data_IF_514426774563
#
_entry.id   IF_514426774563
#
_cell.length_a   1.000
_cell.length_b   1.000
_cell.length_c   1.000
_cell.angle_alpha   90.00
_cell.angle_beta   90.00
_cell.angle_gamma   90.00
#
_symmetry.space_group_name_H-M   'P 1'
#
loop_
_entity.id
_entity.type
_entity.pdbx_description
1 polymer ?
#
# COMPACT_ATOMS: atom_id res chain seq x y z
N UNK A 1 57.83 34.46 -9.43
CA UNK A 1 58.24 33.65 -7.93
C UNK A 1 59.41 32.71 -8.18
N UNK A 2 60.63 32.34 -7.32
CA UNK A 2 61.42 31.21 -7.78
C UNK A 2 62.42 31.06 -8.79
N UNK A 3 62.41 32.12 -9.33
CA UNK A 3 63.64 32.50 -10.22
C UNK A 3 64.05 33.48 -9.44
N UNK A 4 65.58 32.77 -10.04
CA UNK A 4 66.94 34.03 -9.53
C UNK A 4 66.99 35.26 -10.58
N UNK A 5 67.28 36.63 -10.56
CA UNK A 5 67.39 37.85 -10.93
C UNK A 5 68.30 37.05 -12.16
N UNK A 6 68.05 37.63 -13.47
CA UNK A 6 68.74 37.72 -14.60
C UNK A 6 69.27 39.11 -14.93
N UNK A 7 70.91 39.39 -13.99
CA UNK A 7 71.74 40.82 -14.82
C UNK A 7 71.50 40.95 -16.22
N UNK A 8 71.00 39.99 -17.08
CA UNK A 8 71.24 40.31 -18.43
C UNK A 8 70.38 41.31 -19.15
N UNK A 9 71.88 42.32 -20.06
CA UNK A 9 71.15 43.84 -20.51
C UNK A 9 71.51 44.64 -19.59
N UNK A 10 71.33 44.06 -18.07
CA UNK A 10 71.26 45.60 -16.84
C UNK A 10 72.84 46.27 -17.64
N UNK A 11 72.66 47.67 -16.66
CA UNK A 11 73.47 48.32 -17.23
C UNK A 11 73.79 49.51 -16.17
N UNK A 12 74.89 49.32 -15.63
CA UNK A 12 75.45 49.83 -14.08
C UNK A 12 76.14 51.13 -14.05
N UNK A 13 75.69 52.29 -14.03
CA UNK A 13 76.34 53.36 -14.23
C UNK A 13 77.63 53.81 -13.03
N UNK A 14 78.26 53.36 -12.67
CA UNK A 14 79.75 53.54 -11.57
C UNK A 14 79.96 55.32 -11.58
N UNK A 15 79.81 56.02 -10.88
CA UNK A 15 80.51 57.43 -10.78
C UNK A 15 81.77 57.47 -9.78
N UNK A 16 83.01 58.23 -10.07
CA UNK A 16 83.92 58.04 -9.17
C UNK A 16 83.70 59.24 -8.46
N UNK A 17 84.70 59.44 -7.73
CA UNK A 17 84.83 61.00 -6.41
C UNK A 17 85.22 62.29 -7.35
N UNK A 18 85.29 62.49 -8.42
CA UNK A 18 85.44 63.49 -9.32
C UNK A 18 84.47 63.69 -9.96
N UNK A 19 83.53 62.56 -10.03
CA UNK A 19 82.21 62.48 -11.10
C UNK A 19 82.16 62.32 -12.68
N UNK A 20 83.12 61.43 -12.74
CA UNK A 20 83.68 60.58 -14.12
C UNK A 20 82.87 59.21 -14.27
N UNK A 21 82.05 59.28 -15.42
CA UNK A 21 81.19 58.07 -14.99
C UNK A 21 81.75 57.54 -16.01
N UNK A 22 81.41 55.86 -15.72
CA UNK A 22 81.56 54.41 -16.36
C UNK A 22 80.27 53.72 -16.42
N UNK A 23 79.98 53.18 -17.38
CA UNK A 23 78.36 52.27 -17.40
C UNK A 23 78.98 51.03 -17.82
N UNK A 24 78.71 50.42 -16.84
CA UNK A 24 79.07 48.87 -17.13
C UNK A 24 78.57 47.72 -17.43
N UNK A 25 78.33 46.83 -18.48
CA UNK A 25 77.25 46.17 -18.93
C UNK A 25 77.55 44.79 -18.03
N UNK A 26 76.02 43.88 -17.43
CA UNK A 26 75.82 42.93 -16.97
C UNK A 26 77.53 41.73 -17.39
N UNK A 27 77.78 41.45 -18.64
CA UNK A 27 78.91 40.94 -18.83
C UNK A 27 80.21 40.70 -18.17
N UNK A 28 80.19 42.15 -17.64
CA UNK A 28 81.54 43.00 -17.01
C UNK A 28 81.65 43.36 -15.10
N UNK A 29 80.03 42.72 -15.23
CA UNK A 29 79.97 42.60 -13.37
C UNK A 29 80.97 42.44 -12.74
N UNK A 30 81.54 41.04 -12.95
CA UNK A 30 82.87 40.14 -12.64
C UNK A 30 83.92 41.27 -12.07
N UNK A 31 84.16 41.76 -13.55
CA UNK A 31 85.45 42.64 -13.45
C UNK A 31 85.30 43.32 -12.65
N UNK A 32 83.98 44.21 -12.25
CA UNK A 32 83.96 45.64 -11.55
C UNK A 32 83.31 45.14 -10.04
N UNK A 33 83.62 43.87 -9.81
CA UNK A 33 83.05 43.43 -8.19
C UNK A 33 82.05 43.79 -8.02
N UNK A 34 80.99 43.99 -9.17
CA UNK A 34 79.26 43.73 -9.26
C UNK A 34 78.77 42.82 -8.80
N UNK A 35 78.20 42.67 -7.54
CA UNK A 35 77.13 41.56 -7.46
C UNK A 35 75.64 41.99 -7.44
N UNK A 36 74.80 40.89 -7.60
CA UNK A 36 73.36 40.85 -8.10
C UNK A 36 72.81 39.43 -7.01
N UNK A 37 71.46 39.68 -6.44
CA UNK A 37 71.03 38.91 -5.57
C UNK A 37 70.95 37.23 -6.64
N UNK A 38 71.45 36.58 -5.47
CA UNK A 38 71.71 35.10 -5.78
C UNK A 38 70.47 34.12 -5.44
N UNK A 39 69.65 34.33 -4.53
CA UNK A 39 68.83 34.14 -3.84
C UNK A 39 67.33 33.71 -5.15
N UNK A 40 66.39 32.98 -5.25
CA UNK A 40 65.49 32.89 -5.55
C UNK A 40 64.68 33.91 -5.10
N UNK A 41 63.49 35.15 -6.44
CA UNK A 41 63.18 35.69 -6.02
C UNK A 41 61.76 35.71 -5.20
N UNK A 42 61.12 36.11 -4.15
CA UNK A 42 59.99 35.80 -3.21
C UNK A 42 58.67 36.39 -4.28
N UNK A 43 57.37 36.13 -3.73
CA UNK A 43 56.14 36.99 -4.53
C UNK A 43 56.34 38.69 -4.30
N UNK A 44 56.53 38.87 -3.13
CA UNK A 44 56.53 40.36 -2.26
C UNK A 44 57.39 41.29 -2.50
N UNK A 45 58.38 40.82 -3.11
CA UNK A 45 59.95 41.31 -3.57
C UNK A 45 59.68 42.42 -5.01
N UNK A 46 59.62 43.86 -4.53
CA UNK A 46 59.66 44.63 -5.41
C UNK A 46 61.25 45.26 -6.15
N UNK A 47 61.71 44.52 -5.69
CA UNK A 47 63.13 45.21 -5.46
C UNK A 47 64.46 44.34 -5.46
N UNK A 48 64.98 44.06 -6.34
CA UNK A 48 66.64 44.05 -5.85
C UNK A 48 67.92 44.93 -5.43
N UNK A 49 68.78 44.40 -4.86
CA UNK A 49 70.02 45.28 -4.52
C UNK A 49 71.12 44.79 -5.46
N UNK A 50 71.66 45.60 -6.30
CA UNK A 50 72.53 45.48 -6.58
C UNK A 50 74.00 46.67 -5.59
N UNK A 51 74.67 45.51 -5.86
CA UNK A 51 75.95 46.20 -4.83
C UNK A 51 77.33 45.97 -5.97
N UNK A 52 78.01 47.34 -4.92
CA UNK A 52 79.42 47.33 -5.57
C UNK A 52 80.56 48.04 -4.15
N UNK A 53 81.49 47.44 -3.89
CA UNK A 53 82.27 47.88 -2.68
C UNK A 53 81.07 47.71 -1.57
N UNK A 54 81.57 48.80 -0.82
CA UNK A 54 80.31 49.13 0.53
C UNK A 54 79.15 50.39 -0.78
N UNK A 55 79.10 50.34 -1.62
CA UNK A 55 77.66 51.10 -2.12
C UNK A 55 76.71 49.88 -2.49
N UNK A 56 75.23 50.65 -3.01
CA UNK A 56 73.92 49.88 -3.14
C UNK A 56 73.36 50.67 -4.26
N UNK A 57 72.60 50.05 -5.00
CA UNK A 57 71.82 50.50 -5.53
C UNK A 57 70.51 49.42 -5.88
N UNK A 58 69.01 50.24 -5.97
CA UNK A 58 67.71 49.29 -5.71
C UNK A 58 67.54 49.26 -7.16
N UNK A 59 67.29 48.23 -7.82
CA UNK A 59 66.20 48.16 -9.04
C UNK A 59 65.13 47.74 -8.77
N UNK A 60 64.27 47.92 -9.20
CA UNK A 60 62.75 47.85 -9.40
C UNK A 60 62.38 46.47 -10.26
N UNK A 61 61.72 45.46 -9.65
CA UNK A 61 61.05 44.32 -10.01
C UNK A 61 59.86 44.09 -10.23
N UNK A 62 59.42 43.84 -10.89
CA UNK A 62 57.64 43.11 -10.79
C UNK A 62 57.91 41.37 -11.20
N UNK A 63 57.56 40.92 -9.22
CA UNK A 63 57.48 38.87 -9.47
C UNK A 63 56.36 38.54 -9.61
N UNK A 64 56.13 37.81 -10.78
CA UNK A 64 54.82 37.12 -10.68
C UNK A 64 54.82 36.16 -10.10
N UNK A 65 53.59 35.59 -9.47
CA UNK A 65 53.06 34.86 -8.23
C UNK A 65 53.42 33.73 -9.25
N UNK A 66 53.67 32.47 -8.67
CA UNK A 66 53.47 31.08 -9.76
C UNK A 66 51.76 30.51 -9.77
N UNK A 67 51.41 30.64 -10.62
CA UNK A 67 49.82 30.00 -10.70
C UNK A 67 49.82 28.63 -10.13
N UNK A 68 48.94 28.23 -9.61
CA UNK A 68 48.20 26.48 -8.81
C UNK A 68 48.33 25.60 -10.06
N UNK A 69 49.25 24.83 -10.24
CA UNK A 69 49.33 23.67 -11.10
C UNK A 69 48.43 22.80 -10.71
N UNK A 70 47.55 22.54 -11.76
CA UNK A 70 46.34 21.67 -11.69
C UNK A 70 46.96 20.25 -12.12
N UNK A 71 48.08 20.25 -13.16
CA UNK A 71 49.25 18.85 -13.77
C UNK A 71 49.80 18.21 -12.43
N UNK A 72 50.60 19.00 -11.82
CA UNK A 72 51.07 18.67 -10.51
C UNK A 72 50.97 18.46 -9.10
N UNK A 73 49.55 17.90 -8.63
CA UNK A 73 48.83 17.51 -6.99
C UNK A 73 49.56 16.58 -6.54
N UNK A 74 50.38 17.55 -5.45
CA UNK A 74 50.93 16.86 -4.30
C UNK A 74 50.01 15.99 -3.18
N UNK A 75 49.05 16.57 -2.96
CA UNK A 75 48.27 16.03 -2.13
C UNK A 75 46.65 16.74 -1.90
N UNK A 76 45.61 15.98 -1.62
CA UNK A 76 44.27 16.30 -1.59
C UNK A 76 44.10 15.83 0.05
N UNK A 77 42.99 17.12 0.34
CA UNK A 77 42.35 17.40 2.22
C UNK A 77 40.70 17.91 2.16
N UNK A 78 40.23 17.23 2.74
CA UNK A 78 38.36 17.33 2.66
C UNK A 78 38.79 18.84 3.93
N UNK A 79 38.36 20.10 3.62
CA UNK A 79 38.09 20.72 4.62
C UNK A 79 37.22 21.16 4.89
N UNK A 80 35.88 20.99 3.87
CA UNK A 80 34.77 20.89 4.48
C UNK A 80 33.60 19.57 3.87
N UNK A 81 33.23 18.89 5.36
CA UNK A 81 32.65 17.12 5.24
C UNK A 81 31.22 17.61 3.85
N UNK A 82 30.29 17.15 3.07
CA UNK A 82 29.02 17.06 2.69
C UNK A 82 27.76 17.17 3.49
N UNK A 83 26.98 17.91 3.27
CA UNK A 83 25.88 18.22 3.59
C UNK A 83 25.17 16.74 4.54
N UNK A 84 25.11 16.19 3.05
CA UNK A 84 24.63 14.90 3.48
C UNK A 84 25.90 13.66 4.01
N UNK A 85 25.82 13.04 5.26
CA UNK A 85 26.84 12.18 5.85
C UNK A 85 26.11 10.90 6.48
N UNK A 86 24.27 10.54 6.19
CA UNK A 86 24.09 9.64 6.85
C UNK A 86 23.07 9.08 5.62
N UNK A 87 23.15 7.84 5.25
CA UNK A 87 22.56 7.11 3.95
C UNK A 87 21.96 6.01 4.57
N UNK A 88 20.81 5.56 3.89
CA UNK A 88 20.25 3.93 3.37
C UNK A 88 20.95 3.41 2.57
N UNK A 89 21.04 2.76 2.80
CA UNK A 89 21.69 1.25 2.24
C UNK A 89 20.98 1.57 0.85
N UNK A 90 21.69 1.07 -0.14
CA UNK A 90 21.64 1.41 -1.55
C UNK A 90 21.53 2.92 -2.56
N UNK A 91 21.69 3.56 -1.47
CA UNK A 91 22.05 4.83 -1.96
C UNK A 91 22.88 5.50 -2.26
N UNK A 92 23.85 6.73 -3.55
CA UNK A 92 24.65 6.95 -3.68
C UNK A 92 25.16 8.14 -3.06
N UNK A 93 26.51 8.28 -2.73
CA UNK A 93 27.01 9.17 -2.45
C UNK A 93 26.57 10.89 -2.78
N UNK A 94 26.25 11.74 -2.49
CA UNK A 94 25.71 13.00 -2.07
C UNK A 94 27.16 14.23 -1.62
N UNK A 95 28.36 14.14 -2.93
CA UNK A 95 28.92 15.29 -2.86
C UNK A 95 28.52 16.89 -2.64
N UNK A 96 27.53 17.07 -2.59
CA UNK A 96 26.93 18.54 -2.30
C UNK A 96 27.43 19.02 -1.27
N UNK A 97 28.05 20.49 -0.98
CA UNK A 97 28.90 21.23 0.17
C UNK A 97 30.13 20.73 0.49
N UNK A 98 30.57 19.44 -0.01
CA UNK A 98 31.87 19.51 0.20
C UNK A 98 32.85 20.15 -0.18
N UNK A 99 33.84 20.78 0.25
CA UNK A 99 34.84 21.45 -0.02
C UNK A 99 36.36 20.87 0.20
N UNK A 100 36.98 20.35 -0.97
CA UNK A 100 38.26 20.07 -1.09
C UNK A 100 39.80 20.96 -0.91
N UNK A 101 41.02 21.04 -0.41
CA UNK A 101 41.88 22.06 -0.45
C UNK A 101 43.17 20.60 -1.26
N UNK A 102 43.35 21.42 -2.75
CA UNK A 102 44.14 21.05 -3.44
C UNK A 102 45.75 21.30 -2.97
N UNK A 103 46.73 20.99 -2.79
CA UNK A 103 48.14 21.43 -2.87
C UNK A 103 48.78 20.63 -3.80
N UNK A 104 49.33 21.93 -4.77
CA UNK A 104 50.45 21.67 -5.78
C UNK A 104 51.96 20.93 -5.50
N UNK A 105 52.75 20.33 -6.07
CA UNK A 105 53.89 20.27 -5.61
C UNK A 105 54.62 21.65 -5.56
N UNK A 106 54.57 22.56 -5.62
CA UNK A 106 55.04 24.00 -5.02
C UNK A 106 54.78 24.30 -4.14
N UNK A 107 53.41 23.81 -3.11
CA UNK A 107 53.12 23.86 -1.96
C UNK A 107 52.08 24.93 -2.33
N UNK A 108 51.64 25.09 -3.14
CA UNK A 108 50.72 26.09 -3.59
C UNK A 108 48.70 25.50 -3.41
N UNK A 109 47.83 26.16 -2.58
CA UNK A 109 46.92 25.79 -2.34
C UNK A 109 45.42 26.30 -3.16
N UNK A 110 45.16 25.35 -3.36
CA UNK A 110 43.32 25.81 -4.18
C UNK A 110 42.25 24.72 -3.34
N UNK A 111 41.25 25.67 -2.94
CA UNK A 111 39.58 25.18 -2.34
C UNK A 111 38.79 25.06 -3.09
N UNK A 112 38.25 23.57 -3.55
CA UNK A 112 37.55 23.29 -4.87
C UNK A 112 36.42 23.05 -4.23
N UNK A 113 35.40 23.47 -4.74
CA UNK A 113 33.93 23.63 -3.98
C UNK A 113 33.39 21.88 -4.83
N UNK A 114 32.58 20.94 -4.31
CA UNK A 114 31.77 19.93 -5.09
C UNK A 114 31.66 20.38 -6.89
N UNK A 115 30.86 21.35 -7.12
CA UNK A 115 30.51 21.57 -8.41
C UNK A 115 31.42 21.99 -9.22
N UNK A 116 33.12 22.28 -8.57
CA UNK A 116 34.08 21.95 -9.96
C UNK A 116 35.06 21.12 -9.54
N UNK A 117 34.26 19.91 -9.09
CA UNK A 117 35.49 18.52 -8.72
C UNK A 117 35.42 18.19 -10.88
N UNK A 118 34.83 18.32 -11.52
CA UNK A 118 34.99 17.71 -12.54
C UNK A 118 36.10 18.34 -13.22
N UNK A 119 35.91 19.82 -13.11
CA UNK A 119 37.31 20.32 -13.70
C UNK A 119 38.75 20.47 -13.34
N UNK A 120 38.61 20.22 -11.90
CA UNK A 120 39.86 19.40 -10.93
C UNK A 120 40.01 18.12 -11.29
N UNK A 121 39.23 17.45 -12.05
CA UNK A 121 39.50 16.01 -12.05
C UNK A 121 39.16 15.32 -10.83
N UNK A 122 38.61 15.89 -9.70
CA UNK A 122 37.80 14.74 -8.27
C UNK A 122 37.35 14.18 -8.95
N UNK A 123 36.80 12.91 -8.13
CA UNK A 123 36.27 11.81 -8.58
C UNK A 123 35.70 11.14 -7.15
N UNK A 124 34.06 11.22 -6.83
CA UNK A 124 34.00 10.64 -6.04
C UNK A 124 33.17 8.85 -6.16
N UNK A 125 32.84 8.17 -5.41
CA UNK A 125 31.98 7.19 -5.80
C UNK A 125 30.77 7.04 -6.42
N UNK A 126 30.38 6.07 -7.23
CA UNK A 126 29.42 6.44 -8.57
C UNK A 126 28.72 5.03 -7.95
N UNK A 127 29.30 3.67 -7.37
CA UNK A 127 28.34 2.82 -6.81
C UNK A 127 27.55 3.22 -5.68
N UNK A 128 26.14 2.31 -5.47
CA UNK A 128 25.48 2.32 -4.39
C UNK A 128 26.11 2.01 -3.16
N UNK A 129 26.13 2.63 -2.03
CA UNK A 129 26.51 2.43 -0.61
C UNK A 129 26.34 1.26 -0.15
N UNK A 130 27.22 0.42 0.58
CA UNK A 130 26.87 -0.56 1.51
C UNK A 130 26.53 -0.63 2.93
N UNK A 131 25.61 -1.11 3.60
CA UNK A 131 25.49 -1.15 4.61
C UNK A 131 26.70 -1.23 5.62
N UNK A 132 27.75 -1.92 5.50
CA UNK A 132 29.15 -2.01 6.18
C UNK A 132 30.33 -0.79 5.87
N UNK A 133 29.94 0.08 4.96
CA UNK A 133 31.07 1.02 4.50
C UNK A 133 31.14 2.28 5.31
N UNK A 134 31.79 2.76 5.97
CA UNK A 134 31.98 3.45 6.98
C UNK A 134 32.55 5.11 6.55
N UNK A 135 32.93 4.78 5.36
CA UNK A 135 34.22 5.99 4.64
C UNK A 135 33.73 5.45 2.93
N UNK A 136 33.71 6.64 2.58
CA UNK A 136 34.24 6.96 1.08
C UNK A 136 35.25 7.86 0.49
N UNK A 137 35.81 7.16 -0.63
CA UNK A 137 37.64 7.89 -0.94
C UNK A 137 36.48 9.14 -2.26
N UNK A 138 37.69 10.17 -1.89
CA UNK A 138 37.84 11.16 -2.63
C UNK A 138 38.89 11.75 -3.67
N UNK A 139 38.93 10.64 -4.68
CA UNK A 139 40.03 10.86 -5.53
C UNK A 139 40.42 11.95 -6.14
N UNK A 140 41.93 12.39 -6.77
CA UNK A 140 42.60 13.01 -7.78
C UNK A 140 43.61 12.25 -7.94
N UNK A 141 43.90 12.45 -9.57
CA UNK A 141 44.83 11.52 -9.99
C UNK A 141 45.40 10.00 -8.99
N UNK A 142 46.25 10.24 -8.76
CA UNK A 142 46.97 8.98 -7.68
C UNK A 142 46.73 9.14 -6.12
N UNK A 143 46.28 10.75 -5.87
CA UNK A 143 46.06 10.68 -4.09
C UNK A 143 44.66 10.81 -4.06
N UNK A 144 43.99 10.48 -2.64
CA UNK A 144 42.97 10.23 -1.85
C UNK A 144 42.80 10.72 -0.35
N UNK A 145 41.34 11.12 -0.76
CA UNK A 145 40.91 11.68 0.84
C UNK A 145 39.89 10.69 1.25
N UNK A 146 39.49 10.40 2.52
CA UNK A 146 38.83 9.59 2.71
C UNK A 146 37.68 10.33 3.53
N UNK A 147 36.38 10.44 3.47
CA UNK A 147 35.70 11.10 4.10
C UNK A 147 34.71 10.22 4.60
N UNK A 148 34.20 10.16 6.14
CA UNK A 148 33.57 9.26 6.75
C UNK A 148 32.14 9.58 6.64
N UNK A 149 31.26 8.21 6.51
CA UNK A 149 29.83 8.44 6.33
C UNK A 149 29.07 7.20 7.43
N UNK A 150 27.56 7.71 7.39
CA UNK A 150 26.79 6.12 7.80
C UNK A 150 26.20 6.06 7.29
N UNK A 151 25.70 4.71 6.68
CA UNK A 151 25.04 3.59 6.14
C UNK A 151 23.77 2.55 6.95
N UNK A 152 22.86 2.89 6.75
CA UNK A 152 21.87 2.44 7.75
C UNK A 152 21.46 1.81 6.95
N UNK A 153 21.36 0.21 7.47
CA UNK A 153 21.17 -1.37 6.64
C UNK A 153 19.15 -0.65 6.43
N UNK A 154 19.28 -1.13 5.06
CA UNK A 154 18.13 -1.19 4.41
C UNK A 154 17.17 -1.95 4.74
N UNK A 155 16.45 -2.04 5.76
CA UNK A 155 15.12 -3.60 6.30
C UNK A 155 14.36 -3.54 5.15
N UNK A 156 14.11 -4.72 5.04
CA UNK A 156 12.47 -5.22 4.39
C UNK A 156 11.54 -5.57 4.95
N UNK A 157 10.41 -4.37 4.63
CA UNK A 157 9.38 -4.65 5.48
C UNK A 157 8.60 -6.21 5.11
N UNK A 158 7.82 -6.73 6.45
CA UNK A 158 6.96 -7.44 6.62
C UNK A 158 5.85 -7.61 5.44
N UNK A 159 5.77 -8.55 4.39
CA UNK A 159 4.20 -8.90 3.54
C UNK A 159 3.36 -8.18 4.61
N UNK A 160 2.15 -7.78 3.96
CA UNK A 160 1.24 -7.34 4.51
C UNK A 160 0.18 -8.75 4.65
N UNK A 161 -0.33 -8.77 6.07
CA UNK A 161 -1.50 -9.95 6.08
C UNK A 161 -2.55 -9.90 5.42
N UNK A 162 -3.08 -10.96 5.55
CA UNK A 162 -4.48 -11.30 4.71
C UNK A 162 -5.51 -11.48 6.04
N UNK A 163 -6.63 -10.69 5.62
CA UNK A 163 -7.79 -11.04 7.17
C UNK A 163 -8.38 -11.45 6.10
N UNK A 164 -9.09 -12.87 6.20
CA UNK A 164 -10.33 -13.26 5.58
C UNK A 164 -11.60 -13.00 6.09
N UNK A 165 -12.19 -12.73 4.56
CA UNK A 165 -14.07 -12.38 5.22
C UNK A 165 -14.53 -13.19 5.92
N UNK A 166 -15.10 -12.33 7.01
CA UNK A 166 -15.66 -12.30 8.27
C UNK A 166 -17.18 -11.94 7.91
N UNK A 167 -18.18 -12.63 8.73
CA UNK A 167 -20.04 -12.52 8.78
C UNK A 167 -19.99 -12.07 9.62
N UNK A 168 -21.22 -11.47 10.36
CA UNK A 168 -21.95 -11.36 11.47
C UNK A 168 -21.91 -12.70 11.96
N UNK A 169 -21.97 -13.03 13.54
CA UNK A 169 -22.31 -14.59 13.86
C UNK A 169 -20.69 -15.40 14.08
N UNK A 170 -20.01 -14.95 13.33
CA UNK A 170 -18.42 -15.61 12.78
C UNK A 170 -18.16 -15.54 14.46
N UNK A 171 -17.17 -16.55 15.12
CA UNK A 171 -16.23 -16.44 16.41
C UNK A 171 -14.63 -16.39 15.89
N UNK A 172 -14.58 -16.65 15.14
CA UNK A 172 -13.00 -16.90 15.01
C UNK A 172 -12.67 -15.45 13.53
N UNK A 173 -11.66 -15.09 13.90
CA UNK A 173 -11.10 -14.13 12.91
C UNK A 173 -9.83 -15.08 12.20
N UNK A 174 -9.66 -15.52 10.97
CA UNK A 174 -9.09 -16.23 10.32
C UNK A 174 -7.94 -14.96 9.03
N UNK A 175 -6.61 -15.72 8.62
CA UNK A 175 -6.16 -14.72 7.81
C UNK A 175 -4.75 -15.62 7.50
N UNK A 176 -4.05 -14.98 6.72
CA UNK A 176 -2.97 -15.47 6.11
C UNK A 176 -1.41 -14.38 6.45
N UNK A 177 -0.64 -14.91 6.70
CA UNK A 177 0.91 -14.12 6.34
C UNK A 177 2.08 -14.65 6.61
N UNK A 178 3.45 -13.89 6.09
CA UNK A 178 4.61 -13.98 6.26
C UNK A 178 4.57 -15.26 7.52
N UNK A 179 5.10 -16.44 7.17
CA UNK A 179 5.59 -17.42 8.04
C UNK A 179 5.89 -17.24 9.57
N UNK A 180 5.73 -17.66 10.29
CA UNK A 180 6.76 -17.21 11.88
C UNK A 180 6.74 -15.58 12.32
N UNK A 181 5.65 -14.66 11.14
CA UNK A 181 5.47 -13.51 11.29
C UNK A 181 4.33 -13.30 13.02
N UNK A 182 4.97 -12.01 13.60
CA UNK A 182 4.00 -11.90 14.78
C UNK A 182 2.60 -10.95 14.36
N UNK A 183 1.36 -11.30 14.53
CA UNK A 183 0.50 -10.29 14.39
C UNK A 183 -0.12 -9.79 15.17
N UNK A 184 0.00 -8.30 15.00
CA UNK A 184 -1.08 -7.76 15.98
C UNK A 184 -2.00 -7.17 15.75
N UNK A 185 -3.51 -7.75 15.91
CA UNK A 185 -5.18 -7.61 15.29
C UNK A 185 -5.80 -6.89 16.05
N UNK A 186 -6.46 -5.59 15.81
CA UNK A 186 -7.20 -4.88 16.80
C UNK A 186 -8.94 -5.59 16.16
N UNK A 187 -9.56 -5.69 17.36
CA UNK A 187 -10.77 -6.63 17.20
C UNK A 187 -11.79 -5.77 17.68
N UNK A 188 -12.81 -6.16 18.14
CA UNK A 188 -14.24 -5.39 18.86
C UNK A 188 -13.41 -5.68 20.15
N UNK A 189 -13.05 -6.83 20.68
CA UNK A 189 -12.70 -7.19 21.95
C UNK A 189 -11.36 -6.66 22.02
N UNK A 190 -10.83 -5.32 21.56
CA UNK A 190 -9.60 -5.04 21.69
C UNK A 190 -8.39 -5.45 21.16
N UNK A 191 -6.98 -5.28 21.23
CA UNK A 191 -6.11 -5.94 20.54
C UNK A 191 -5.48 -7.16 20.84
N UNK A 192 -5.16 -8.04 20.35
CA UNK A 192 -4.78 -9.45 20.39
C UNK A 192 -3.40 -9.66 19.20
N UNK A 193 -2.67 -10.52 20.30
CA UNK A 193 -1.10 -10.79 19.19
C UNK A 193 -1.67 -12.65 18.96
N UNK A 194 -0.91 -12.64 17.75
CA UNK A 194 -0.97 -14.24 17.10
C UNK A 194 0.28 -14.40 16.32
N UNK A 195 0.81 -15.80 16.52
CA UNK A 195 2.04 -15.81 15.35
C UNK A 195 1.50 -16.80 14.75
N UNK A 196 1.28 -16.34 12.99
CA UNK A 196 1.49 -17.01 11.94
C UNK A 196 2.12 -18.70 12.28
N UNK A 197 1.30 -19.48 11.48
CA UNK A 197 2.17 -20.87 11.26
C UNK A 197 3.24 -21.29 10.34
N UNK A 198 3.76 -21.98 10.61
CA UNK A 198 5.00 -22.69 9.29
C UNK A 198 4.37 -22.67 7.85
N UNK A 199 2.83 -22.65 7.86
CA UNK A 199 1.53 -22.26 6.56
C UNK A 199 1.43 -21.33 6.45
N UNK A 200 2.10 -20.30 7.01
CA UNK A 200 1.39 -18.82 6.96
C UNK A 200 0.24 -18.51 7.26
N UNK A 201 -0.54 -19.53 8.06
CA UNK A 201 -2.28 -19.36 8.86
C UNK A 201 -2.09 -18.83 9.98
N UNK A 202 -3.31 -17.93 10.40
CA UNK A 202 -3.32 -17.30 11.77
C UNK A 202 -5.36 -17.79 12.41
N UNK A 203 -4.82 -17.65 13.20
CA UNK A 203 -6.54 -17.71 13.77
C UNK A 203 -6.31 -17.25 15.23
N UNK A 204 -7.38 -16.51 15.68
CA UNK A 204 -8.06 -15.91 17.12
C UNK A 204 -9.73 -16.16 16.96
N UNK A 205 -9.48 -16.78 18.14
CA UNK A 205 -11.34 -17.17 18.76
C UNK A 205 -11.51 -16.19 19.53
N UNK A 206 -12.73 -15.53 19.73
CA UNK A 206 -13.75 -14.37 20.18
C UNK A 206 -14.02 -14.98 21.14
N UNK A 207 -14.67 -14.46 22.41
CA UNK A 207 -15.38 -14.65 23.32
C UNK A 207 -16.67 -14.19 22.43
N UNK A 208 -16.90 -13.31 22.12
CA UNK A 208 -18.28 -12.22 21.57
C UNK A 208 -18.12 -12.87 19.93
N UNK A 209 -19.63 -12.98 19.39
CA UNK A 209 -19.43 -12.94 17.70
C UNK A 209 -19.63 -11.93 17.18
N UNK A 210 -18.86 -11.82 15.65
CA UNK A 210 -18.83 -10.62 15.19
C UNK A 210 -19.92 -9.83 15.31
N UNK A 211 -20.32 -8.74 15.20
CA UNK A 211 -21.17 -7.66 14.55
C UNK A 211 -21.29 -7.24 13.09
N UNK A 212 -22.30 -7.29 12.31
CA UNK A 212 -21.83 -6.53 10.94
C UNK A 212 -21.35 -5.23 11.37
N UNK A 213 -21.01 -4.46 10.27
CA UNK A 213 -20.04 -3.73 10.22
C UNK A 213 -18.60 -3.13 11.66
N UNK A 214 -18.11 -4.68 12.65
CA UNK A 214 -16.74 -4.71 12.92
C UNK A 214 -16.17 -4.25 11.72
N UNK A 215 -14.78 -3.57 12.52
CA UNK A 215 -13.68 -3.33 11.43
C UNK A 215 -12.45 -4.11 12.38
N UNK A 216 -12.15 -4.85 11.86
CA UNK A 216 -10.71 -5.77 12.08
C UNK A 216 -9.65 -5.63 11.57
N UNK A 217 -8.67 -4.85 11.89
CA UNK A 217 -7.13 -4.53 11.35
C UNK A 217 -6.13 -5.33 11.43
N UNK A 218 -4.87 -5.73 10.74
CA UNK A 218 -3.90 -6.33 11.24
C UNK A 218 -2.60 -5.83 10.99
N UNK A 219 -1.50 -5.97 11.57
CA UNK A 219 0.20 -5.86 11.41
C UNK A 219 0.48 -6.71 11.64
N UNK A 220 1.79 -7.42 10.56
CA UNK A 220 2.79 -8.01 10.98
C UNK A 220 4.24 -7.71 11.05
N UNK A 221 5.05 -8.58 11.96
CA UNK A 221 6.16 -8.28 11.72
C UNK A 221 6.67 -9.58 12.14
N UNK A 222 8.05 -9.69 11.01
CA UNK A 222 9.26 -11.13 11.16
C UNK A 222 10.21 -10.02 11.71
N UNK A 223 11.02 -10.99 12.75
CA UNK A 223 12.26 -10.79 13.64
C UNK A 223 13.01 -10.03 11.80
N UNK A 224 13.79 -9.11 12.31
CA UNK A 224 14.45 -8.55 11.51
C UNK A 224 13.86 -7.81 10.35
N UNK A 225 12.79 -7.54 10.01
CA UNK A 225 12.29 -6.89 9.18
C UNK A 225 11.26 -5.69 9.73
N UNK A 226 11.28 -4.61 8.79
CA UNK A 226 9.99 -3.96 9.21
C UNK A 226 8.86 -4.05 9.72
N UNK A 227 7.86 -3.68 9.58
CA UNK A 227 6.65 -3.99 10.13
C UNK A 227 5.76 -4.22 8.80
N UNK A 228 4.53 -4.80 8.82
CA UNK A 228 4.02 -4.55 7.33
C UNK A 228 3.08 -3.19 7.09
N UNK A 229 2.60 -3.04 6.16
CA UNK A 229 1.16 -2.38 5.68
C UNK A 229 -0.21 -3.23 7.09
N UNK A 230 -0.99 -1.74 7.32
CA UNK A 230 -2.10 -2.58 7.85
C UNK A 230 -2.94 -3.10 6.73
N UNK A 231 -3.58 -4.77 7.56
CA UNK A 231 -4.43 -4.95 6.62
C UNK A 231 -6.17 -4.30 7.21
N UNK A 232 -7.14 -4.31 6.51
CA UNK A 232 -8.57 -4.05 6.91
C UNK A 232 -9.43 -4.55 6.33
N UNK A 233 -10.68 -5.48 7.02
CA UNK A 233 -11.90 -5.63 6.71
C UNK A 233 -12.89 -5.16 7.63
N UNK A 234 -14.18 -4.82 6.94
CA UNK A 234 -15.19 -5.03 7.96
C UNK A 234 -16.21 -6.18 7.39
N UNK A 235 -16.40 -6.26 8.69
CA UNK A 235 -17.62 -7.56 9.17
C UNK A 235 -18.90 -7.28 8.23
N UNK A 236 -19.03 -8.44 7.73
CA UNK A 236 -20.13 -8.69 6.25
C UNK A 236 -21.32 -8.87 6.95
N UNK A 237 -22.51 -9.04 6.44
CA UNK A 237 -24.15 -9.39 6.58
C UNK A 237 -23.87 -11.60 7.41
N UNK A 238 -24.13 -11.19 8.20
CA UNK A 238 -24.80 -12.82 8.67
C UNK A 238 -25.56 -13.59 7.08
N UNK A 239 -24.87 -15.12 7.15
CA UNK A 239 -25.29 -15.70 6.23
C UNK A 239 -27.00 -16.23 6.43
N UNK A 240 -27.54 -15.65 5.74
CA UNK A 240 -29.23 -15.92 5.64
C UNK A 240 -29.61 -17.45 6.01
N UNK A 241 -30.75 -17.36 7.02
CA UNK A 241 -31.14 -18.71 7.81
C UNK A 241 -31.33 -19.70 6.83
N UNK A 242 -32.09 -19.31 5.38
CA UNK A 242 -32.29 -20.13 4.21
C UNK A 242 -31.07 -20.82 3.83
N UNK A 243 -30.39 -20.21 3.59
CA UNK A 243 -28.82 -20.59 3.58
C UNK A 243 -28.08 -21.92 4.24
N UNK A 244 -28.66 -22.12 5.57
CA UNK A 244 -28.13 -22.79 6.27
C UNK A 244 -29.30 -23.42 6.28
N UNK A 245 -30.64 -24.00 6.81
CA UNK A 245 -31.26 -24.57 6.66
C UNK A 245 -32.16 -25.53 5.78
N UNK A 246 -32.43 -26.56 5.35
CA UNK A 246 -33.27 -27.11 4.13
C UNK A 246 -34.66 -27.70 4.90
N UNK A 247 -35.79 -27.20 4.39
CA UNK A 247 -37.31 -27.46 4.98
C UNK A 247 -37.48 -29.03 4.86
N UNK A 248 -37.70 -29.45 5.62
CA UNK A 248 -37.81 -31.20 5.30
C UNK A 248 -39.27 -31.43 4.96
N UNK A 249 -39.77 -31.51 3.43
CA UNK A 249 -41.11 -32.13 3.00
C UNK A 249 -41.79 -33.29 3.99
N UNK A 250 -43.21 -33.42 4.20
CA UNK A 250 -43.96 -34.21 5.25
C UNK A 250 -44.10 -35.29 3.94
N UNK A 251 -43.90 -36.42 4.85
CA UNK A 251 -43.99 -37.94 3.87
C UNK A 251 -45.55 -38.04 3.35
N UNK A 252 -46.27 -37.56 3.90
CA UNK A 252 -47.60 -37.79 3.41
C UNK A 252 -48.05 -36.43 3.02
N UNK A 253 -48.70 -36.44 1.58
CA UNK A 253 -49.43 -35.32 1.15
C UNK A 253 -50.78 -35.48 2.00
N UNK A 254 -51.69 -33.93 1.85
CA UNK A 254 -52.75 -33.42 2.34
C UNK A 254 -53.85 -34.12 1.46
N UNK A 255 -54.67 -34.44 1.41
CA UNK A 255 -55.73 -34.67 0.72
C UNK A 255 -56.51 -33.09 0.03
N UNK A 256 -57.27 -32.76 -0.67
CA UNK A 256 -57.47 -31.66 -0.60
C UNK A 256 -58.94 -31.10 -1.87
N UNK A 257 -59.55 -30.54 -1.96
CA UNK A 257 -61.05 -30.96 -3.02
C UNK A 257 -60.10 -30.36 -4.08
N UNK A 258 -59.70 -29.18 -3.61
CA UNK A 258 -59.01 -27.77 -5.24
C UNK A 258 -57.86 -27.62 -4.97
N UNK A 259 -56.37 -28.85 -5.30
CA UNK A 259 -55.16 -28.64 -4.90
C UNK A 259 -54.35 -27.06 -5.60
N UNK A 260 -55.09 -26.01 -6.28
CA UNK A 260 -54.94 -25.01 -6.66
C UNK A 260 -55.67 -23.32 -5.95
N UNK A 261 -56.84 -24.16 -4.83
CA UNK A 261 -57.62 -23.27 -4.38
C UNK A 261 -57.58 -23.90 -2.71
N UNK A 262 -57.25 -23.98 -1.77
CA UNK A 262 -57.27 -24.58 -0.75
C UNK A 262 -58.17 -23.21 0.06
N UNK A 263 -59.07 -24.26 0.69
CA UNK A 263 -59.75 -23.98 1.84
C UNK A 263 -58.86 -23.48 2.96
N UNK A 264 -59.46 -22.60 4.12
CA UNK A 264 -58.93 -21.78 5.49
C UNK A 264 -58.19 -23.06 6.37
N UNK A 265 -59.62 -24.46 6.21
CA UNK A 265 -59.35 -25.54 7.07
C UNK A 265 -58.06 -26.07 6.40
N UNK A 266 -58.35 -26.81 4.86
CA UNK A 266 -57.17 -27.24 4.51
C UNK A 266 -55.55 -26.66 4.51
N UNK A 267 -55.49 -25.05 4.37
CA UNK A 267 -54.62 -25.13 4.97
C UNK A 267 -54.14 -25.17 6.01
N UNK A 268 -54.82 -24.72 7.20
CA UNK A 268 -54.04 -25.64 8.79
C UNK A 268 -53.51 -26.38 8.86
N UNK A 269 -54.17 -27.53 8.12
CA UNK A 269 -53.95 -28.69 8.18
C UNK A 269 -52.51 -28.83 7.00
N UNK A 270 -52.50 -28.92 6.14
CA UNK A 270 -50.95 -28.72 5.52
C UNK A 270 -50.38 -27.96 6.47
N UNK A 271 -50.50 -27.10 7.21
CA UNK A 271 -49.61 -26.12 8.11
C UNK A 271 -48.97 -26.80 8.93
N UNK A 272 -49.96 -27.58 9.54
CA UNK A 272 -50.02 -28.69 11.00
C UNK A 272 -48.91 -29.90 10.70
N UNK A 273 -49.10 -30.18 9.40
CA UNK A 273 -48.12 -31.28 8.47
C UNK A 273 -46.57 -30.66 8.59
N UNK A 274 -47.01 -29.63 7.98
CA UNK A 274 -44.82 -28.78 7.04
C UNK A 274 -44.11 -28.99 8.97
N UNK A 275 -44.88 -27.88 10.06
CA UNK A 275 -44.69 -27.89 11.02
C UNK A 275 -43.94 -29.16 11.78
N UNK A 276 -45.05 -30.19 11.76
CA UNK A 276 -44.51 -31.86 12.23
C UNK A 276 -43.11 -31.74 11.68
N UNK A 277 -43.48 -32.20 10.28
CA UNK A 277 -41.75 -32.26 9.57
C UNK A 277 -40.82 -31.90 9.73
N UNK A 278 -41.11 -30.51 9.96
CA UNK A 278 -39.63 -30.15 10.55
C UNK A 278 -39.54 -29.56 11.79
N UNK A 279 -40.33 -30.29 12.95
CA UNK A 279 -39.97 -29.93 14.35
C UNK A 279 -38.49 -30.06 15.05
N UNK A 280 -37.81 -29.23 14.99
CA UNK A 280 -36.43 -29.31 15.58
C UNK A 280 -35.64 -28.82 14.59
N UNK A 281 -36.38 -28.81 13.21
CA UNK A 281 -34.97 -28.45 11.81
C UNK A 281 -35.44 -26.60 11.93
N UNK A 282 -36.37 -25.78 12.36
CA UNK A 282 -36.61 -24.80 12.35
C UNK A 282 -35.90 -23.96 13.36
N UNK A 283 -35.61 -22.58 13.17
CA UNK A 283 -35.07 -21.88 14.31
C UNK A 283 -36.47 -21.13 15.18
N UNK A 284 -36.27 -20.66 16.76
CA UNK A 284 -37.42 -19.91 17.22
C UNK A 284 -37.57 -18.75 16.47
N UNK A 285 -38.94 -18.96 16.39
CA UNK A 285 -39.59 -17.68 15.72
C UNK A 285 -39.96 -17.92 13.93
N UNK A 286 -39.48 -18.79 13.36
CA UNK A 286 -40.18 -19.51 12.16
C UNK A 286 -41.45 -19.45 11.87
N UNK A 287 -41.84 -18.73 10.45
CA UNK A 287 -43.19 -18.49 10.46
C UNK A 287 -43.50 -19.19 9.34
N UNK A 288 -44.44 -20.27 9.39
CA UNK A 288 -44.99 -20.94 7.75
C UNK A 288 -46.92 -20.70 7.77
N UNK A 289 -46.41 -20.31 6.23
CA UNK A 289 -47.91 -20.00 6.05
C UNK A 289 -47.88 -20.40 4.26
N UNK A 290 -49.39 -20.95 4.02
CA UNK A 290 -49.77 -21.90 3.58
C UNK A 290 -50.49 -20.63 2.09
N UNK A 291 -49.76 -20.53 0.68
CA UNK A 291 -50.71 -20.20 -0.12
C UNK A 291 -52.29 -21.11 -0.77
N UNK A 292 -53.05 -20.29 -1.36
CA UNK A 292 -54.14 -21.28 -2.31
C UNK A 292 -53.79 -21.94 -2.71
N UNK A 293 -52.60 -22.30 -3.54
CA UNK A 293 -52.29 -23.29 -4.24
C UNK A 293 -51.64 -24.40 -3.30
N UNK A 294 -51.50 -24.42 -2.55
CA UNK A 294 -50.51 -24.95 -0.52
C UNK A 294 -49.56 -24.85 -0.68
N UNK A 295 -48.61 -24.16 -2.14
CA UNK A 295 -47.30 -23.55 -1.24
C UNK A 295 -47.30 -23.14 -0.26
N UNK A 296 -46.08 -23.80 0.42
CA UNK A 296 -45.68 -23.49 1.81
C UNK A 296 -44.46 -22.58 1.52
N UNK A 297 -44.88 -21.36 2.45
CA UNK A 297 -43.73 -20.06 2.49
C UNK A 297 -43.22 -20.52 4.16
N UNK A 298 -41.41 -20.79 4.07
CA UNK A 298 -41.54 -20.42 5.57
C UNK A 298 -40.66 -19.19 5.69
N UNK A 299 -40.45 -18.55 6.59
CA UNK A 299 -40.23 -17.31 6.94
C UNK A 299 -39.46 -17.21 7.79
N UNK A 300 -37.97 -17.35 8.30
CA UNK A 300 -37.17 -17.06 9.19
C UNK A 300 -36.93 -16.00 9.66
N UNK A 301 -36.37 -15.88 11.34
CA UNK A 301 -36.46 -14.73 11.85
C UNK A 301 -35.55 -13.74 11.25
N UNK A 302 -34.92 -14.23 10.52
CA UNK A 302 -33.82 -12.69 9.91
C UNK A 302 -34.75 -12.36 8.30
N UNK A 303 -35.75 -13.12 8.23
CA UNK A 303 -36.90 -12.42 7.35
C UNK A 303 -36.26 -13.38 6.03
N UNK A 304 -35.19 -14.16 5.80
CA UNK A 304 -35.17 -15.01 4.48
C UNK A 304 -36.21 -16.62 5.08
N UNK A 305 -36.45 -16.39 3.18
CA UNK A 305 -37.37 -17.69 3.25
C UNK A 305 -36.97 -18.53 2.16
N UNK A 306 -37.89 -19.74 2.57
CA UNK A 306 -37.85 -21.40 1.80
C UNK A 306 -39.10 -21.05 1.32
N UNK A 307 -39.34 -22.17 0.48
CA UNK A 307 -40.38 -22.43 -0.35
C UNK A 307 -40.76 -24.32 -0.51
N UNK A 308 -41.57 -24.70 0.34
CA UNK A 308 -41.94 -26.26 -0.72
C UNK A 308 -43.29 -25.96 -1.49
N UNK A 309 -42.87 -26.29 -2.27
CA UNK A 309 -43.79 -26.66 -3.93
C UNK A 309 -45.31 -27.03 -3.29
N UNK A 310 -46.15 -26.75 -3.34
CA UNK A 310 -47.71 -26.82 -3.35
C UNK A 310 -48.03 -28.20 -3.95
N UNK A 311 -47.37 -29.19 -4.96
CA UNK A 311 -47.48 -30.24 -5.72
C UNK A 311 -46.75 -31.48 -4.19
N UNK A 312 -46.10 -30.54 -3.41
CA UNK A 312 -45.19 -31.60 -3.11
C UNK A 312 -46.06 -32.07 -1.39
N UNK A 313 -47.12 -31.16 -1.17
CA UNK A 313 -47.54 -30.96 -0.05
C UNK A 313 -49.38 -31.17 0.10
N UNK A 314 -49.86 -31.41 -1.60
CA UNK A 314 -51.53 -31.61 -1.40
C UNK A 314 -51.62 -32.46 -2.63
N UNK A 315 -52.32 -33.73 -2.66
CA UNK A 315 -53.32 -34.33 -3.71
C UNK A 315 -54.77 -33.74 -3.63
N UNK A 316 -55.32 -34.12 -4.88
CA UNK A 316 -56.63 -34.14 -5.19
C UNK A 316 -57.48 -35.16 -4.46
N UNK A 317 -58.15 -35.33 -4.13
CA UNK A 317 -59.27 -35.95 -3.25
C UNK A 317 -59.68 -36.92 -4.23
N UNK A 318 -59.27 -38.40 -4.29
CA UNK A 318 -60.17 -39.30 -5.42
C UNK A 318 -61.46 -39.43 -5.02
N UNK A 319 -62.02 -39.11 -5.71
CA UNK A 319 -64.05 -39.13 -6.04
C UNK A 319 -64.08 -40.66 -6.39
N UNK A 320 -64.70 -41.12 -5.20
CA UNK A 320 -64.94 -42.60 -5.66
C UNK A 320 -66.39 -42.35 -5.29
N UNK A 321 -66.69 -42.14 -6.92
CA UNK A 321 -68.18 -42.28 -7.49
C UNK A 321 -69.21 -43.28 -6.65
N UNK A 322 -69.85 -43.08 -5.91
CA UNK A 322 -70.60 -44.69 -5.32
C UNK A 322 -71.83 -44.35 -6.23
N UNK A 323 -72.09 -44.87 -7.26
CA UNK A 323 -73.29 -44.80 -7.94
C UNK A 323 -74.17 -45.22 -7.55
N UNK A 324 -75.32 -45.21 -7.26
CA UNK A 324 -76.31 -45.68 -6.35
C UNK A 324 -77.19 -46.91 -7.03
N UNK A 325 -76.79 -47.79 -7.14
CA UNK A 325 -77.64 -48.93 -7.72
C UNK A 325 -79.17 -49.63 -7.11
N UNK A 326 -79.68 -49.14 -8.22
CA UNK A 326 -81.19 -48.73 -7.83
C UNK A 326 -81.88 -50.35 -7.55
N UNK A 327 -82.14 -50.66 -6.60
CA UNK A 327 -82.47 -52.42 -5.76
C UNK A 327 -84.47 -52.20 -6.37
N UNK A 328 -84.80 -52.92 -7.25
CA UNK A 328 -85.96 -53.10 -7.91
C UNK A 328 -86.69 -53.66 -6.74
N UNK A 329 -88.04 -52.84 -6.34
CA UNK A 329 -88.99 -53.28 -5.19
C UNK A 329 -90.15 -54.17 -5.97
N UNK A 330 -90.19 -55.46 -5.41
CA UNK A 330 -91.59 -56.17 -6.38
C UNK A 330 -92.93 -55.26 -6.21
N UNK A 331 -93.60 -55.49 -7.35
CA UNK A 331 -95.16 -54.73 -7.38
C UNK A 331 -96.27 -55.86 -6.57
N UNK A 332 -97.04 -55.19 -5.72
CA UNK A 332 -98.14 -55.60 -5.47
C UNK A 332 -99.44 -54.60 -5.95
N UNK A 333 -100.41 -55.24 -6.73
CA UNK A 333 -101.65 -53.78 -6.67
C UNK A 333 -102.61 -53.87 -6.04
N UNK A 334 -103.67 -53.27 -5.45
CA UNK A 334 -104.68 -53.24 -6.04
C UNK A 334 -105.11 -51.50 -5.75
N UNK A 335 -105.86 -50.78 -6.27
CA UNK A 335 -107.03 -50.21 -6.41
C UNK A 335 -106.87 -48.52 -6.11
N UNK A 336 -106.80 -47.74 -6.69
CA UNK A 336 -108.15 -46.71 -7.64
C UNK A 336 -108.99 -46.04 -6.60
N UNK A 337 -108.54 -44.39 -7.03
CA UNK A 337 -109.30 -43.54 -8.07
C UNK A 337 -108.94 -42.21 -7.84
N UNK A 338 -108.92 -41.00 -8.62
CA UNK A 338 -108.82 -41.29 -9.93
C UNK A 338 -108.19 -39.49 -10.48
N UNK A 339 -107.54 -39.52 -11.59
CA UNK A 339 -107.45 -38.33 -12.54
C UNK A 339 -107.46 -37.24 -12.13
N UNK A 340 -106.76 -35.98 -12.91
CA UNK A 340 -106.07 -36.21 -14.31
C UNK A 340 -106.12 -34.73 -14.99
N UNK A 341 -105.11 -34.75 -15.50
CA UNK A 341 -104.59 -33.28 -16.26
C UNK A 341 -102.88 -32.93 -15.85
N UNK A 342 -102.37 -32.99 -16.74
CA UNK A 342 -101.40 -32.53 -17.54
C UNK A 342 -101.81 -30.63 -18.22
N UNK A 343 -100.38 -30.55 -18.38
CA UNK A 343 -100.37 -29.10 -19.27
C UNK A 343 -99.81 -28.10 -19.24
N UNK A 344 -98.78 -28.17 -19.62
CA UNK A 344 -97.82 -27.00 -20.16
C UNK A 344 -97.36 -25.68 -19.97
N UNK A 345 -96.43 -25.22 -19.78
CA UNK A 345 -95.73 -24.32 -19.39
C UNK A 345 -96.26 -22.78 -20.15
N UNK A 346 -96.16 -21.39 -19.33
CA UNK A 346 -96.30 -19.99 -20.51
C UNK A 346 -95.40 -19.22 -19.35
N UNK A 347 -94.50 -18.89 -19.62
CA UNK A 347 -94.25 -17.16 -20.25
C UNK A 347 -94.78 -16.15 -19.29
N UNK A 348 -94.26 -15.15 -19.53
CA UNK A 348 -94.78 -13.72 -18.83
C UNK A 348 -94.22 -13.17 -17.64
N UNK A 349 -92.55 -12.16 -18.17
CA UNK A 349 -92.89 -11.03 -18.38
C UNK A 349 -92.85 -10.02 -16.82
N UNK A 350 -91.94 -9.26 -17.27
CA UNK A 350 -92.27 -7.60 -16.54
C UNK A 350 -91.61 -7.80 -15.47
N UNK A 351 -90.50 -6.75 -14.56
CA UNK A 351 -90.38 -5.62 -14.73
C UNK A 351 -89.23 -4.78 -14.59
N UNK A 352 -89.29 -3.88 -15.42
CA UNK A 352 -88.06 -2.92 -15.09
C UNK A 352 -88.08 -2.48 -13.52
N UNK A 353 -86.56 -1.70 -13.23
CA UNK A 353 -86.72 -0.40 -13.22
C UNK A 353 -85.06 -0.18 -12.43
N UNK A 354 -84.01 -0.15 -13.32
CA UNK A 354 -83.48 0.86 -13.38
C UNK A 354 -83.45 2.21 -12.16
N UNK A 355 -82.07 2.35 -11.64
CA UNK A 355 -81.61 3.66 -10.50
C UNK A 355 -80.12 3.47 -10.14
N UNK A 356 -79.37 3.69 -11.35
CA UNK A 356 -77.93 4.53 -10.39
C UNK A 356 -78.26 5.50 -9.94
N UNK A 357 -77.27 5.29 -8.90
CA UNK A 357 -76.69 6.55 -7.83
C UNK A 357 -74.69 5.87 -7.41
N UNK A 358 -74.22 6.80 -7.06
CA UNK A 358 -72.91 7.71 -7.99
C UNK A 358 -71.87 7.66 -7.07
N UNK A 359 -70.98 7.16 -7.35
CA UNK A 359 -69.47 7.25 -7.20
C UNK A 359 -69.15 9.04 -6.18
N UNK A 360 -68.58 9.26 -5.17
CA UNK A 360 -67.74 10.29 -4.93
C UNK A 360 -67.30 9.74 -3.34
N UNK A 361 -66.13 9.80 -2.44
CA UNK A 361 -64.68 10.61 -3.42
C UNK A 361 -63.96 9.52 -2.49
#
# INVERSE_FOLDING_TARGET
EGEKFDPAGMVVTLTDENGKKVDVPADKFTEYGITVPTEDLTKDQTKVEVKVKDKKAEQPITVKEKEFDKEKIANIEIKTPPTKTKYTEGEKFDPAGMVVTLTDENGKKVDVPAEKFAEYGITVPTENLTKDQTKVEVKVKDKKAEQPITVTPKVSKTEMPVINNAKAGDKKITGTAEPGATLTVITPEGVKTVVAGADGKWEITLGTPLAEGNVIKAVAKVNGKGASNEASITVGKAKPIADQVTPAIPKEKTPVENPTNLTKEEKEIVKKKVEKANKGNFPNGTKVEIGTDGTATITYPDNSQDKIKGSDLVVKKKIISNKPTNKKLPKTSITGTSLSGIIIGLAGIGMSILKKKKRED
#
